data_IF_113116698402
#
_entry.id   IF_113116698402
#
_cell.length_a   1.000
_cell.length_b   1.000
_cell.length_c   1.000
_cell.angle_alpha   90.00
_cell.angle_beta   90.00
_cell.angle_gamma   90.00
#
_symmetry.space_group_name_H-M   'P 1'
#
loop_
_entity.id
_entity.type
_entity.pdbx_description
1 polymer ?
#
# COMPACT_ATOMS: atom_id res chain seq x y z
N UNK A 1 2.59 7.28 5.26
CA UNK A 1 3.48 5.95 5.47
C UNK A 1 3.90 5.91 6.57
N UNK A 2 5.13 7.07 6.43
CA UNK A 2 5.88 6.58 7.69
C UNK A 2 5.47 7.36 9.23
N UNK A 3 4.34 7.88 9.56
CA UNK A 3 3.36 7.73 10.23
C UNK A 3 2.52 6.80 10.88
N UNK A 4 2.43 6.00 10.25
CA UNK A 4 1.73 4.20 10.24
C UNK A 4 2.90 3.66 11.51
N UNK A 5 4.24 3.64 9.84
CA UNK A 5 5.01 2.94 10.45
C UNK A 5 5.77 3.23 12.10
N UNK A 6 5.82 4.29 12.12
CA UNK A 6 6.34 5.41 13.54
C UNK A 6 5.46 4.40 14.30
N UNK A 7 4.07 4.71 14.28
CA UNK A 7 3.03 4.12 15.03
C UNK A 7 2.92 2.80 15.75
N UNK A 8 3.28 2.17 14.79
CA UNK A 8 3.18 0.61 14.67
C UNK A 8 4.54 0.06 15.16
N UNK A 9 5.44 0.38 14.95
CA UNK A 9 6.94 -0.01 15.59
C UNK A 9 6.89 0.43 16.84
N UNK A 10 6.06 0.81 17.75
CA UNK A 10 5.91 1.28 19.20
C UNK A 10 5.46 -0.07 19.81
N UNK A 11 4.60 -0.80 18.85
CA UNK A 11 3.71 -2.39 19.20
C UNK A 11 3.82 -3.35 18.35
N UNK A 12 4.91 -3.84 17.75
CA UNK A 12 5.42 -4.64 17.02
C UNK A 12 4.84 -6.03 16.85
N UNK A 13 4.27 -6.29 17.75
CA UNK A 13 3.40 -7.81 18.28
C UNK A 13 2.33 -7.83 18.58
N UNK A 14 1.60 -6.44 18.23
CA UNK A 14 -0.32 -6.22 18.66
C UNK A 14 -0.48 -5.70 17.03
N UNK A 15 0.79 -4.94 16.34
CA UNK A 15 0.02 -4.03 15.36
C UNK A 15 0.83 -4.46 14.28
N UNK A 16 0.18 -4.40 13.06
CA UNK A 16 0.16 -4.32 11.41
C UNK A 16 0.22 -3.51 11.07
N UNK A 17 0.77 -3.02 10.20
CA UNK A 17 0.74 -1.37 9.01
C UNK A 17 0.58 -1.70 7.40
N UNK A 18 -0.17 -0.97 7.18
CA UNK A 18 -0.39 -1.20 6.09
C UNK A 18 0.00 0.26 5.19
N UNK A 19 0.59 0.34 3.96
CA UNK A 19 0.74 1.13 3.03
C UNK A 19 -0.15 1.93 2.49
N UNK A 20 -0.30 2.99 2.34
CA UNK A 20 -1.09 3.56 1.51
C UNK A 20 -0.89 5.12 0.65
N UNK A 21 -0.94 4.21 -0.78
CA UNK A 21 -0.52 5.38 -1.97
C UNK A 21 -1.65 6.01 -2.91
N UNK A 22 -1.67 7.16 -3.32
CA UNK A 22 -2.39 7.55 -4.60
C UNK A 22 -2.74 6.80 -5.59
N UNK A 23 -3.45 6.07 -5.94
CA UNK A 23 -3.11 5.06 -7.28
C UNK A 23 -3.05 6.19 -8.74
N UNK A 24 -3.40 7.38 -8.60
CA UNK A 24 -3.21 7.85 -9.31
C UNK A 24 -1.90 8.92 -9.58
N UNK A 25 -0.82 8.32 -8.71
CA UNK A 25 0.40 8.76 -9.10
C UNK A 25 0.78 7.88 -9.97
N UNK A 26 2.24 8.32 -11.35
CA UNK A 26 2.85 6.86 -11.98
C UNK A 26 3.68 6.54 -11.16
N UNK A 27 4.01 7.23 -9.61
CA UNK A 27 5.28 6.90 -8.97
C UNK A 27 4.97 5.66 -8.20
N UNK A 28 3.54 5.76 -7.58
CA UNK A 28 2.95 4.58 -6.98
C UNK A 28 3.20 3.49 -6.45
N UNK A 29 3.79 2.33 -7.30
CA UNK A 29 4.41 1.36 -7.17
C UNK A 29 5.95 1.64 -6.97
N UNK A 30 6.39 2.57 -7.19
CA UNK A 30 7.70 2.57 -6.15
C UNK A 30 7.56 3.46 -5.25
N UNK A 31 6.40 3.80 -4.16
CA UNK A 31 6.18 4.39 -3.30
C UNK A 31 6.02 2.93 -2.71
N UNK A 32 5.35 2.14 -2.98
CA UNK A 32 4.77 1.38 -2.14
C UNK A 32 5.65 0.80 -2.23
N UNK A 33 6.52 0.45 -2.67
CA UNK A 33 8.08 -0.71 -3.05
C UNK A 33 8.87 -0.11 -2.13
N UNK A 34 9.02 1.23 -1.29
CA UNK A 34 9.46 1.93 -0.59
C UNK A 34 9.04 1.65 1.09
N UNK A 35 7.59 1.69 1.43
CA UNK A 35 7.02 1.62 2.04
C UNK A 35 7.19 -0.19 2.66
N UNK A 36 6.99 -0.76 1.96
CA UNK A 36 7.20 -2.39 2.58
C UNK A 36 8.34 -2.22 2.69
N UNK A 37 9.80 -2.21 2.08
CA UNK A 37 11.25 -2.61 2.09
C UNK A 37 11.79 -1.76 3.39
N UNK A 38 11.49 -0.79 2.85
CA UNK A 38 12.03 0.67 4.07
C UNK A 38 11.33 0.74 5.59
N UNK A 39 10.39 0.93 5.60
CA UNK A 39 9.31 1.19 6.45
C UNK A 39 8.34 -0.32 7.20
N UNK A 40 8.79 -1.27 6.10
CA UNK A 40 7.93 -2.63 6.99
C UNK A 40 6.44 -2.14 7.04
N UNK A 41 5.85 -2.06 6.62
CA UNK A 41 4.37 -1.89 6.12
C UNK A 41 4.31 -3.22 5.24
N UNK A 42 2.98 -4.13 5.50
CA UNK A 42 2.78 -5.73 5.27
C UNK A 42 1.71 -5.96 4.28
N UNK A 43 1.39 -4.53 3.79
CA UNK A 43 0.12 -4.45 3.09
C UNK A 43 -0.23 -3.33 2.09
N UNK A 44 -0.90 -3.55 1.44
CA UNK A 44 -1.49 -1.90 0.31
C UNK A 44 -2.55 -2.01 0.68
N UNK A 45 -3.36 -0.82 1.43
CA UNK A 45 -4.53 -0.44 1.45
C UNK A 45 -4.95 0.73 0.45
N UNK A 46 -6.26 0.27 -0.15
CA UNK A 46 -6.75 0.80 -1.04
C UNK A 46 -8.48 1.34 -1.10
N UNK A 47 -8.82 2.24 -0.93
CA UNK A 47 -10.02 2.93 -1.11
C UNK A 47 -10.86 3.49 -2.47
N UNK A 48 -11.25 2.27 -3.06
CA UNK A 48 -11.77 3.22 -4.81
C UNK A 48 -12.90 4.40 -4.32
N UNK A 49 -13.58 3.95 -3.44
CA UNK A 49 -14.83 5.05 -3.62
C UNK A 49 -13.85 6.30 -2.86
N UNK A 50 -13.11 6.90 -2.15
CA UNK A 50 -11.95 7.86 -1.65
C UNK A 50 -11.46 8.02 -2.57
N UNK A 51 -10.75 7.23 -3.32
CA UNK A 51 -9.31 7.47 -4.39
C UNK A 51 -10.31 7.75 -5.72
N UNK A 52 -11.58 7.38 -6.05
CA UNK A 52 -12.33 7.63 -7.21
C UNK A 52 -11.90 7.00 -8.42
N UNK A 53 -11.58 5.93 -8.29
CA UNK A 53 -10.91 4.79 -9.58
C UNK A 53 -11.83 3.28 -9.61
N UNK A 54 -11.94 2.90 -10.36
CA UNK A 54 -12.65 1.39 -10.10
C UNK A 54 -11.38 -0.04 -9.98
N UNK A 55 -11.57 -0.47 -8.98
CA UNK A 55 -10.27 -1.60 -9.13
C UNK A 55 -10.17 -2.91 -9.96
N UNK A 56 -11.01 -2.78 -11.02
CA UNK A 56 -10.48 -3.71 -12.58
C UNK A 56 -10.14 -2.34 -13.59
N UNK A 57 -9.97 -1.22 -13.33
CA UNK A 57 -9.39 -0.32 -14.43
C UNK A 57 -7.83 -0.72 -14.47
N UNK A 58 -7.56 -1.20 -16.19
CA UNK A 58 -6.31 -1.75 -15.98
C UNK A 58 -4.89 -0.70 -15.61
N UNK A 59 -5.20 0.90 -16.01
CA UNK A 59 -4.13 1.70 -15.33
C UNK A 59 -3.39 1.42 -14.25
N UNK A 60 -4.46 0.93 -13.32
CA UNK A 60 -3.90 0.35 -11.71
C UNK A 60 -3.20 -0.60 -11.37
N UNK A 61 -3.31 -1.92 -12.33
CA UNK A 61 -2.34 -3.37 -12.89
C UNK A 61 -1.17 -3.02 -12.07
N UNK A 62 -0.16 -1.95 -12.53
CA UNK A 62 1.13 -2.04 -12.60
C UNK A 62 1.30 -2.06 -10.36
N UNK A 63 0.43 -0.90 -9.92
CA UNK A 63 0.36 -1.06 -8.17
C UNK A 63 -0.08 -2.35 -8.03
N UNK A 64 -1.09 -2.97 -8.55
CA UNK A 64 -1.29 -4.41 -7.99
C UNK A 64 -0.42 -5.50 -8.32
N UNK A 65 0.46 -5.60 -9.35
CA UNK A 65 1.39 -6.46 -9.99
C UNK A 65 2.46 -5.89 -8.72
N UNK A 66 2.91 -4.85 -8.35
CA UNK A 66 4.07 -4.48 -7.56
C UNK A 66 3.85 -4.59 -6.25
N UNK A 67 2.28 -4.83 -5.53
CA UNK A 67 2.09 -5.67 -4.02
C UNK A 67 2.25 -7.19 -4.59
N UNK A 68 2.09 -7.67 -5.76
CA UNK A 68 1.86 -8.90 -5.96
C UNK A 68 3.40 -9.63 -5.99
N UNK A 69 4.32 -8.48 -6.91
CA UNK A 69 5.87 -9.10 -6.42
C UNK A 69 6.45 -8.92 -5.14
N UNK A 70 5.94 -8.26 -4.11
CA UNK A 70 6.25 -7.42 -2.49
C UNK A 70 5.61 -8.99 -1.94
N UNK A 71 5.11 -9.75 -2.55
CA UNK A 71 4.46 -10.72 -1.78
C UNK A 71 3.00 -9.66 -0.44
N UNK A 72 2.64 -8.94 -0.63
CA UNK A 72 1.90 -8.49 -0.01
C UNK A 72 0.32 -8.18 -0.30
N UNK A 73 -0.62 -8.49 0.71
CA UNK A 73 -2.17 -8.34 0.47
C UNK A 73 -2.39 -7.19 0.01
N UNK A 74 -3.25 -6.69 -0.91
CA UNK A 74 -4.31 -5.78 -0.58
C UNK A 74 -5.40 -5.97 -0.06
N UNK A 75 -5.60 -4.44 0.97
CA UNK A 75 -6.87 -4.77 1.41
C UNK A 75 -7.88 -3.85 0.65
N UNK A 76 -8.95 -3.63 0.11
CA UNK A 76 -9.82 -2.83 -0.13
C UNK A 76 -11.20 -2.36 1.07
N UNK A 77 -10.66 -1.54 0.86
CA UNK A 77 -12.24 -0.72 1.93
C UNK A 77 -13.53 -0.67 1.04
#
# INVERSE_FOLDING_TARGET
DEYVAAYVSRHPSKLFGFASVDPHDPDAPRKLERSVRELGLVGLKLAPIYQNFYPDDQPYFPLYAKAAELGIPILWH
#
